data_IF_240740254141
#
_entry.id   IF_240740254141
#
_cell.length_a   1.000
_cell.length_b   1.000
_cell.length_c   1.000
_cell.angle_alpha   90.00
_cell.angle_beta   90.00
_cell.angle_gamma   90.00
#
_symmetry.space_group_name_H-M   'P 1'
#
loop_
_entity.id
_entity.type
_entity.pdbx_description
1 polymer ?
#
# COMPACT_ATOMS: atom_id res chain seq x y z
N UNK A 1 21.27 -19.75 14.20
CA UNK A 1 20.37 -20.86 14.77
C UNK A 1 20.24 -21.67 14.27
N UNK A 2 20.20 -23.31 14.46
CA UNK A 2 19.81 -24.34 13.23
C UNK A 2 18.53 -25.02 13.43
N UNK A 3 18.21 -25.23 12.20
CA UNK A 3 16.64 -24.90 11.89
C UNK A 3 15.70 -26.05 12.41
N UNK A 4 16.41 -26.63 13.09
CA UNK A 4 15.41 -27.46 14.46
C UNK A 4 14.54 -26.68 15.50
N UNK A 5 15.61 -25.93 15.71
CA UNK A 5 15.34 -24.79 16.98
C UNK A 5 14.35 -24.07 16.60
N UNK A 6 14.48 -22.97 15.01
CA UNK A 6 13.42 -22.11 14.46
C UNK A 6 11.79 -22.95 14.54
N UNK A 7 12.36 -23.95 14.02
CA UNK A 7 11.06 -24.99 13.44
C UNK A 7 10.35 -24.97 14.97
N UNK A 8 11.07 -25.26 15.77
CA UNK A 8 10.29 -25.75 17.56
C UNK A 8 9.76 -23.85 17.55
N UNK A 9 10.24 -22.93 17.82
CA UNK A 9 9.61 -21.64 18.32
C UNK A 9 8.59 -21.08 16.79
N UNK A 10 8.63 -21.37 15.66
CA UNK A 10 7.23 -21.25 15.01
C UNK A 10 6.27 -21.92 14.96
N UNK A 11 6.30 -23.46 15.55
CA UNK A 11 5.58 -24.33 15.79
C UNK A 11 4.60 -24.32 17.31
N UNK A 12 5.66 -23.81 18.56
CA UNK A 12 4.95 -22.65 19.42
C UNK A 12 4.48 -21.26 19.44
N UNK A 13 4.51 -20.96 18.07
CA UNK A 13 3.96 -19.84 17.57
C UNK A 13 2.48 -19.93 16.80
N UNK A 14 2.51 -20.86 16.18
CA UNK A 14 1.40 -21.68 15.40
C UNK A 14 0.40 -22.29 16.17
N UNK A 15 0.75 -22.81 17.17
CA UNK A 15 -0.22 -23.10 18.27
C UNK A 15 -0.78 -22.63 19.34
N UNK A 16 -0.53 -21.06 18.93
CA UNK A 16 -1.44 -20.20 19.23
C UNK A 16 -2.88 -19.43 18.31
N UNK A 17 -2.72 -19.74 17.51
CA UNK A 17 -3.66 -19.73 15.95
C UNK A 17 -5.18 -20.22 16.77
N UNK A 18 -5.94 -18.96 16.89
CA UNK A 18 -7.66 -19.44 17.33
C UNK A 18 -8.21 -18.45 16.15
N UNK A 19 -8.92 -19.37 16.83
CA UNK A 19 -10.35 -19.29 15.21
C UNK A 19 -10.04 -19.70 13.70
N UNK A 20 -9.45 -19.95 13.75
CA UNK A 20 -8.53 -20.10 12.26
C UNK A 20 -7.86 -21.10 11.80
N UNK A 21 -7.68 -21.69 11.00
CA UNK A 21 -7.18 -23.41 10.89
C UNK A 21 -5.92 -23.11 9.88
N UNK A 22 -4.39 -23.69 10.13
CA UNK A 22 -3.75 -23.40 9.55
C UNK A 22 -2.69 -25.09 9.51
N UNK A 23 -2.65 -25.47 8.23
CA UNK A 23 -2.39 -26.92 7.97
C UNK A 23 -1.00 -26.49 7.17
N UNK A 24 0.03 -27.51 8.13
CA UNK A 24 1.72 -26.91 7.52
C UNK A 24 1.99 -28.79 6.98
N UNK A 25 2.27 -29.04 5.98
CA UNK A 25 2.79 -30.51 5.48
C UNK A 25 4.64 -30.06 4.96
N UNK A 26 5.10 -31.06 6.01
CA UNK A 26 6.63 -30.76 5.78
C UNK A 26 7.22 -32.50 5.82
N UNK A 27 7.79 -32.69 5.14
CA UNK A 27 8.65 -34.38 5.12
C UNK A 27 7.38 -35.04 4.91
N UNK A 28 6.52 -35.11 4.30
CA UNK A 28 5.21 -35.93 4.51
C UNK A 28 4.46 -35.77 5.37
N UNK A 29 4.71 -35.01 6.32
CA UNK A 29 4.25 -35.41 8.08
C UNK A 29 3.11 -33.69 8.14
N UNK A 30 2.11 -34.20 7.91
CA UNK A 30 0.81 -32.93 8.13
C UNK A 30 1.17 -32.46 9.71
N UNK A 31 0.88 -31.72 9.81
CA UNK A 31 0.58 -31.04 11.37
C UNK A 31 -0.44 -29.54 11.24
N UNK A 32 -1.43 -29.58 12.14
CA UNK A 32 -2.32 -28.96 12.08
C UNK A 32 -2.48 -28.10 13.46
N UNK A 33 -2.81 -26.89 13.25
CA UNK A 33 -2.94 -25.60 13.98
C UNK A 33 -4.65 -25.01 14.62
N UNK A 34 -4.77 -24.49 15.25
CA UNK A 34 -6.64 -23.93 15.55
C UNK A 34 -7.47 -24.81 15.18
N UNK A 35 -8.89 -24.23 15.64
CA UNK A 35 -9.72 -25.56 15.47
C UNK A 35 -10.33 -26.33 14.19
N UNK A 36 -10.66 -27.07 14.23
CA UNK A 36 -11.46 -27.78 13.08
C UNK A 36 -12.13 -26.88 12.18
N UNK A 37 -13.10 -25.84 12.42
CA UNK A 37 -14.25 -25.18 12.35
C UNK A 37 -13.91 -23.60 11.69
N UNK A 38 -12.40 -23.52 11.57
CA UNK A 38 -11.73 -22.39 11.57
C UNK A 38 -12.20 -21.23 10.78
N UNK A 39 -12.66 -19.97 10.74
CA UNK A 39 -13.46 -19.20 9.56
C UNK A 39 -12.32 -18.89 8.54
N UNK A 40 -11.06 -19.41 8.37
CA UNK A 40 -10.14 -19.01 7.53
C UNK A 40 -9.43 -20.12 7.23
N UNK A 41 -9.24 -20.71 6.49
CA UNK A 41 -8.36 -22.05 6.23
C UNK A 41 -7.12 -21.93 5.03
N UNK A 42 -6.04 -22.23 5.32
CA UNK A 42 -4.48 -22.06 4.39
C UNK A 42 -3.28 -23.27 5.43
N UNK A 43 -3.29 -23.91 3.50
CA UNK A 43 -2.63 -25.52 3.59
C UNK A 43 -0.90 -24.75 3.33
N UNK A 44 0.12 -24.69 3.68
CA UNK A 44 1.37 -24.76 3.43
C UNK A 44 1.97 -26.10 3.44
N UNK A 45 2.78 -25.93 2.39
CA UNK A 45 3.85 -26.66 1.80
C UNK A 45 5.12 -26.61 2.03
N UNK A 46 6.05 -27.26 2.87
CA UNK A 46 7.54 -26.85 2.94
C UNK A 46 8.30 -28.00 2.54
N UNK A 47 8.89 -26.79 1.28
CA UNK A 47 9.88 -28.01 0.66
C UNK A 47 11.24 -27.78 1.06
N UNK A 48 11.66 -27.16 1.74
CA UNK A 48 13.15 -26.74 3.04
C UNK A 48 13.13 -26.25 4.02
N UNK A 49 13.46 -27.06 5.18
CA UNK A 49 13.95 -26.65 6.60
C UNK A 49 14.26 -25.26 6.34
N UNK A 50 15.53 -24.11 5.70
CA UNK A 50 15.57 -23.30 5.75
C UNK A 50 14.74 -22.19 5.69
N UNK A 51 13.28 -22.53 5.25
CA UNK A 51 11.70 -21.71 5.89
C UNK A 51 11.55 -21.21 6.76
N UNK A 52 12.44 -22.15 8.60
CA UNK A 52 11.99 -21.97 9.16
C UNK A 52 12.54 -20.72 10.24
N UNK A 53 13.88 -20.80 9.74
CA UNK A 53 15.07 -19.74 9.92
C UNK A 53 14.60 -18.23 9.55
N UNK A 54 14.42 -18.18 8.00
CA UNK A 54 13.64 -17.08 7.53
C UNK A 54 12.40 -16.28 7.69
N UNK A 55 11.32 -17.01 8.31
CA UNK A 55 10.65 -16.80 9.17
C UNK A 55 10.52 -15.86 10.16
N UNK A 56 11.99 -16.02 11.05
CA UNK A 56 11.92 -15.57 12.24
C UNK A 56 12.43 -14.29 11.91
N UNK A 57 12.91 -13.82 10.81
CA UNK A 57 13.40 -12.42 9.99
C UNK A 57 11.73 -11.18 10.31
N UNK A 58 10.58 -12.12 10.62
CA UNK A 58 9.13 -11.49 10.11
C UNK A 58 8.60 -11.66 9.28
N UNK A 59 7.97 -11.05 8.97
CA UNK A 59 7.34 -10.84 7.14
C UNK A 59 8.42 -10.84 6.33
N UNK A 60 9.60 -10.08 6.32
CA UNK A 60 9.87 -9.73 5.02
C UNK A 60 11.01 -11.61 4.60
N UNK A 61 11.38 -12.32 6.21
CA UNK A 61 11.73 -13.30 5.57
C UNK A 61 10.65 -14.03 5.50
N UNK A 62 9.59 -13.83 5.54
CA UNK A 62 8.20 -15.09 5.12
C UNK A 62 7.94 -14.57 3.91
N UNK A 63 8.08 -13.65 3.12
CA UNK A 63 7.96 -12.82 1.75
C UNK A 63 9.03 -13.75 0.99
N UNK A 64 10.46 -13.61 1.25
CA UNK A 64 11.40 -13.99 0.86
C UNK A 64 11.83 -15.07 0.64
N UNK A 65 11.18 -15.91 1.50
CA UNK A 65 11.64 -17.44 1.41
C UNK A 65 10.33 -18.12 0.61
N UNK A 66 9.02 -17.43 0.40
CA UNK A 66 7.79 -17.79 -0.53
C UNK A 66 8.63 -17.81 -2.06
N UNK A 67 8.94 -16.61 -2.16
CA UNK A 67 9.81 -15.85 -3.14
C UNK A 67 10.72 -17.07 -3.80
N UNK A 68 11.39 -17.17 -3.09
CA UNK A 68 12.69 -18.53 -3.18
C UNK A 68 12.37 -19.96 -3.57
N UNK A 69 10.98 -20.21 -3.07
CA UNK A 69 9.97 -21.54 -3.06
C UNK A 69 10.74 -22.35 -1.87
N UNK A 70 11.03 -21.91 -1.02
CA UNK A 70 11.01 -22.78 0.27
C UNK A 70 9.76 -23.34 0.58
N UNK A 71 8.99 -22.80 0.44
CA UNK A 71 7.52 -22.93 0.51
C UNK A 71 6.23 -22.48 -0.41
N UNK A 72 5.15 -23.40 -0.44
CA UNK A 72 3.86 -23.10 -1.24
C UNK A 72 3.01 -22.91 -0.04
N UNK A 73 2.02 -22.33 -0.78
CA UNK A 73 0.48 -22.60 -0.10
C UNK A 73 -0.41 -22.53 -1.35
N UNK A 74 -2.10 -22.95 -0.75
CA UNK A 74 -3.13 -23.47 -1.82
C UNK A 74 -3.94 -21.98 -1.50
N UNK A 75 -3.89 -21.42 -0.88
CA UNK A 75 -4.24 -19.70 -0.98
C UNK A 75 -3.81 -18.84 0.04
N UNK A 76 -2.59 -17.90 -0.57
CA UNK A 76 -1.69 -16.95 0.00
C UNK A 76 -2.38 -15.57 1.11
N UNK A 77 -3.36 -15.40 -0.01
CA UNK A 77 -4.39 -14.05 1.09
C UNK A 77 -4.80 -14.56 1.47
N UNK A 78 -5.43 -16.23 2.14
CA UNK A 78 -6.13 -16.65 3.11
C UNK A 78 -4.85 -16.57 4.10
N UNK A 79 -4.26 -17.34 3.81
CA UNK A 79 -2.76 -17.08 5.01
C UNK A 79 -2.33 -15.97 5.59
N UNK A 80 -1.92 -14.77 4.30
CA UNK A 80 -1.94 -13.34 4.70
C UNK A 80 -2.79 -13.34 6.16
N UNK A 81 -4.35 -13.40 5.77
CA UNK A 81 -5.27 -12.49 6.44
C UNK A 81 -5.23 -13.73 7.62
N UNK A 82 -5.24 -14.59 7.88
CA UNK A 82 -4.99 -15.94 8.74
C UNK A 82 -4.00 -14.88 9.79
N UNK A 83 -3.07 -14.68 9.10
CA UNK A 83 -1.79 -14.05 10.08
C UNK A 83 -2.10 -13.27 10.15
N UNK A 84 -2.67 -11.86 10.44
CA UNK A 84 -2.97 -10.91 10.42
C UNK A 84 -4.28 -10.62 11.22
N UNK A 85 -5.31 -12.01 11.36
CA UNK A 85 -6.12 -11.74 12.06
C UNK A 85 -5.16 -12.15 13.70
N UNK A 86 -4.36 -13.10 13.88
CA UNK A 86 -3.93 -13.78 14.81
C UNK A 86 -2.83 -12.80 15.00
N UNK A 87 -2.25 -11.71 14.47
CA UNK A 87 -0.42 -10.87 14.86
C UNK A 87 -1.11 -10.19 16.27
N UNK A 88 -1.90 -9.89 16.85
CA UNK A 88 -2.03 -9.53 18.50
C UNK A 88 -1.78 -10.94 19.41
N UNK A 89 -1.87 -11.77 19.23
CA UNK A 89 -1.67 -13.12 19.48
C UNK A 89 -0.34 -13.33 19.52
N UNK A 90 -0.05 -13.35 18.37
CA UNK A 90 1.60 -13.93 18.23
C UNK A 90 2.24 -13.03 18.33
N UNK A 91 2.52 -11.51 18.89
CA UNK A 91 3.22 -10.45 18.98
C UNK A 91 3.34 -10.33 20.43
N UNK A 92 1.97 -10.57 20.75
CA UNK A 92 2.44 -10.51 22.51
C UNK A 92 3.36 -11.75 23.26
N UNK A 93 3.04 -13.28 22.32
CA UNK A 93 3.94 -14.33 22.22
C UNK A 93 5.35 -13.56 22.04
N UNK A 94 5.72 -13.31 21.22
CA UNK A 94 7.06 -12.77 20.37
C UNK A 94 7.50 -11.88 21.22
N UNK A 95 7.14 -10.94 21.51
CA UNK A 95 7.67 -9.91 22.56
C UNK A 95 8.19 -10.65 24.12
N UNK A 96 7.33 -11.31 24.49
CA UNK A 96 8.05 -12.10 25.70
C UNK A 96 9.46 -12.64 25.71
N UNK A 97 9.43 -12.93 24.04
CA UNK A 97 10.87 -13.91 24.30
C UNK A 97 11.91 -12.33 23.93
N UNK A 98 11.60 -11.43 23.54
CA UNK A 98 12.04 -10.28 23.12
C UNK A 98 13.58 -9.94 24.04
N UNK A 99 13.68 -9.85 25.23
CA UNK A 99 14.70 -9.31 26.08
C UNK A 99 16.19 -10.66 25.44
N UNK A 100 15.96 -11.85 24.58
CA UNK A 100 17.15 -12.23 24.00
C UNK A 100 17.17 -11.93 22.68
N UNK A 101 16.36 -11.34 21.73
CA UNK A 101 16.54 -10.72 20.54
C UNK A 101 16.82 -9.40 20.36
N UNK A 102 16.90 -8.67 21.46
CA UNK A 102 17.20 -7.14 21.73
C UNK A 102 18.87 -6.56 21.08
N UNK A 103 19.67 -7.53 21.61
CA UNK A 103 20.77 -7.02 20.91
C UNK A 103 21.16 -7.21 19.38
N UNK A 104 20.05 -7.40 18.91
CA UNK A 104 20.20 -7.08 17.39
C UNK A 104 19.73 -6.43 16.73
N UNK A 105 18.24 -5.77 17.42
CA UNK A 105 17.26 -4.55 17.03
C UNK A 105 17.72 -3.06 16.97
N UNK A 106 19.12 -3.37 17.77
CA UNK A 106 18.74 -1.50 18.27
C UNK A 106 19.95 -1.11 17.36
N UNK A 107 19.74 -2.09 16.04
CA UNK A 107 20.98 -1.36 14.49
C UNK A 107 19.42 -1.01 13.48
N UNK A 108 18.50 -1.27 13.70
CA UNK A 108 16.98 -0.82 13.38
C UNK A 108 16.64 0.26 12.84
N UNK A 109 17.56 1.70 13.20
CA UNK A 109 16.87 2.83 12.70
C UNK A 109 17.63 3.24 11.06
N UNK A 110 17.38 2.06 10.71
CA UNK A 110 17.40 2.25 8.79
C UNK A 110 15.93 2.13 8.55
N UNK A 111 15.16 3.14 8.87
CA UNK A 111 13.74 3.46 8.26
C UNK A 111 14.68 4.16 7.05
N UNK A 112 14.21 4.14 6.14
CA UNK A 112 14.24 4.75 4.57
C UNK A 112 14.28 6.39 4.93
N UNK A 113 14.67 7.63 4.93
CA UNK A 113 14.50 8.24 5.21
C UNK A 113 13.91 8.76 4.22
N UNK A 114 12.44 9.48 4.42
CA UNK A 114 11.61 10.01 3.19
C UNK A 114 12.43 11.52 2.94
N UNK A 115 13.56 11.34 2.53
CA UNK A 115 14.15 12.91 2.21
C UNK A 115 13.63 12.42 0.28
N UNK A 116 13.92 13.82 0.37
CA UNK A 116 13.71 13.68 -1.43
C UNK A 116 14.30 13.29 -2.25
N UNK A 117 15.66 13.20 -2.02
CA UNK A 117 16.73 12.35 -3.00
C UNK A 117 15.86 10.67 -2.49
N UNK A 118 15.66 9.75 -1.67
CA UNK A 118 14.69 8.79 -1.27
C UNK A 118 13.89 8.60 -1.73
N UNK A 119 12.31 9.65 -1.96
CA UNK A 119 11.31 9.99 -2.07
C UNK A 119 11.29 9.36 -3.86
N UNK A 120 11.88 10.36 -4.34
CA UNK A 120 12.29 10.39 -5.95
C UNK A 120 12.67 8.76 -6.39
N UNK A 121 13.80 8.85 -5.67
CA UNK A 121 14.39 7.15 -6.07
C UNK A 121 13.60 5.74 -5.57
N UNK A 122 13.06 6.14 -4.46
CA UNK A 122 11.85 5.02 -4.20
C UNK A 122 10.79 4.76 -5.54
N UNK A 123 10.00 5.91 -5.77
CA UNK A 123 9.08 6.16 -7.14
C UNK A 123 9.79 5.66 -8.06
N UNK A 124 10.90 6.58 -8.41
CA UNK A 124 11.62 6.42 -9.91
C UNK A 124 11.59 4.59 -9.74
N UNK A 125 11.74 3.91 -9.21
CA UNK A 125 12.34 2.49 -8.84
C UNK A 125 10.95 1.10 -9.00
N UNK A 126 9.83 2.10 -8.56
CA UNK A 126 8.56 1.17 -8.46
C UNK A 126 7.70 1.75 -9.35
N UNK A 127 7.63 2.94 -10.22
CA UNK A 127 6.85 3.28 -11.45
C UNK A 127 7.46 3.07 -12.69
N UNK A 128 9.11 2.85 -13.00
CA UNK A 128 9.83 2.37 -13.47
C UNK A 128 9.58 1.79 -14.21
N UNK A 129 8.69 0.35 -13.91
CA UNK A 129 8.47 -1.14 -14.42
C UNK A 129 7.28 -0.14 -15.40
N UNK A 130 6.53 0.78 -15.78
CA UNK A 130 5.66 1.47 -16.60
C UNK A 130 4.51 0.90 -16.66
N UNK A 131 3.69 2.08 -17.41
CA UNK A 131 2.34 2.23 -17.59
C UNK A 131 1.68 0.70 -17.97
N UNK A 132 2.70 -0.09 -18.98
CA UNK A 132 2.45 -1.38 -19.79
C UNK A 132 2.02 -2.30 -18.28
N UNK A 133 2.96 -2.20 -17.00
CA UNK A 133 2.49 -3.43 -16.77
C UNK A 133 1.67 -3.11 -15.64
N UNK A 134 1.06 -1.72 -15.46
CA UNK A 134 0.01 -1.46 -14.44
C UNK A 134 -1.22 -1.41 -15.09
N UNK A 135 -1.25 -1.20 -16.55
CA UNK A 135 -2.58 -1.71 -17.40
C UNK A 135 -2.95 -2.69 -17.49
N UNK A 136 -2.87 -3.62 -17.27
CA UNK A 136 -2.40 -5.53 -16.93
C UNK A 136 -3.44 -5.91 -16.47
N UNK A 137 -3.47 -4.65 -14.97
CA UNK A 137 -4.27 -5.30 -13.94
C UNK A 137 -5.24 -4.25 -13.05
N UNK A 138 -4.99 -2.23 -13.67
CA UNK A 138 -5.52 -1.67 -12.87
C UNK A 138 -7.24 -1.58 -13.60
N UNK A 139 -7.72 -0.47 -13.89
CA UNK A 139 -9.13 -0.48 -14.38
C UNK A 139 -8.58 0.97 -15.04
N UNK A 140 -9.25 0.98 -16.14
CA UNK A 140 -8.35 1.89 -17.40
C UNK A 140 -8.58 3.34 -16.64
N UNK A 141 -9.09 3.86 -15.75
CA UNK A 141 -8.67 4.81 -14.57
C UNK A 141 -6.84 4.98 -14.66
N UNK A 142 -6.44 4.28 -14.17
CA UNK A 142 -5.25 3.76 -13.85
C UNK A 142 -5.14 4.08 -12.39
N UNK A 143 -5.77 4.23 -11.66
CA UNK A 143 -5.72 4.69 -10.07
C UNK A 143 -5.24 3.17 -9.58
N UNK A 144 -3.97 3.23 -8.95
CA UNK A 144 -3.64 2.83 -7.99
C UNK A 144 -3.60 3.12 -6.55
N UNK A 145 -5.21 3.12 -6.36
CA UNK A 145 -5.84 3.20 -4.83
C UNK A 145 -6.86 2.62 -4.60
N UNK A 146 -7.06 2.48 -3.17
CA UNK A 146 -8.82 1.79 -2.62
C UNK A 146 -9.67 2.47 -3.49
N UNK A 147 -10.67 1.57 -3.61
CA UNK A 147 -11.81 1.87 -4.75
C UNK A 147 -13.05 1.77 -3.96
N UNK A 148 -14.33 2.72 -3.84
CA UNK A 148 -15.39 2.63 -3.58
C UNK A 148 -16.66 1.60 -4.06
N UNK A 149 -17.09 0.88 -3.30
CA UNK A 149 -17.56 -0.75 -3.73
C UNK A 149 -19.08 0.00 -2.94
N UNK A 150 -20.10 1.21 -3.72
CA UNK A 150 -21.36 0.63 -2.71
C UNK A 150 -22.36 -0.38 -2.96
N UNK A 151 -21.73 -1.09 -4.28
CA UNK A 151 -22.61 -2.42 -4.06
C UNK A 151 -21.67 -3.28 -4.77
N UNK A 152 -21.65 -4.66 -4.46
CA UNK A 152 -20.84 -5.74 -5.08
C UNK A 152 -20.40 -5.66 -6.14
N UNK A 153 -21.80 -5.75 -7.11
CA UNK A 153 -21.95 -5.46 -8.44
C UNK A 153 -20.84 -4.77 -9.75
N UNK A 154 -20.87 -3.58 -8.89
CA UNK A 154 -19.51 -2.86 -9.66
C UNK A 154 -18.66 -3.74 -9.89
N UNK A 155 -18.19 -2.80 -11.11
CA UNK A 155 -16.68 -2.97 -11.51
C UNK A 155 -15.63 -2.20 -11.05
N UNK A 156 -14.33 -2.41 -10.94
CA UNK A 156 -13.36 -1.78 -10.61
C UNK A 156 -13.43 -0.63 -10.90
N UNK A 157 -13.54 0.05 -12.35
CA UNK A 157 -13.48 1.25 -12.95
C UNK A 157 -14.92 1.87 -12.36
N UNK A 158 -15.90 1.19 -12.32
CA UNK A 158 -17.35 1.75 -11.78
C UNK A 158 -17.20 2.05 -9.90
N UNK A 159 -16.31 1.52 -9.33
CA UNK A 159 -15.73 1.79 -7.63
C UNK A 159 -14.86 3.05 -7.97
N UNK A 160 -14.43 3.10 -8.71
CA UNK A 160 -12.99 4.07 -9.01
C UNK A 160 -13.40 5.59 -9.33
N UNK A 161 -14.33 5.20 -9.98
CA UNK A 161 -15.00 6.76 -10.40
C UNK A 161 -15.90 6.90 -8.87
N UNK A 162 -17.18 6.17 -9.04
CA UNK A 162 -17.54 6.32 -7.13
C UNK A 162 -16.66 6.76 -6.19
N UNK A 163 -15.72 6.35 -6.04
CA UNK A 163 -14.92 6.80 -5.02
C UNK A 163 -14.25 8.35 -5.65
N UNK A 164 -13.79 8.82 -6.60
CA UNK A 164 -13.77 10.39 -7.11
C UNK A 164 -14.70 11.11 -7.00
N UNK A 165 -16.36 10.65 -7.26
CA UNK A 165 -16.82 11.80 -7.55
C UNK A 165 -17.47 11.75 -5.79
N UNK A 166 -17.35 10.78 -4.71
CA UNK A 166 -17.45 10.70 -3.47
C UNK A 166 -16.77 11.88 -2.48
N UNK A 167 -15.44 11.92 -3.16
CA UNK A 167 -14.11 13.14 -3.04
C UNK A 167 -14.53 14.67 -3.13
N UNK A 168 -14.97 14.71 -4.20
CA UNK A 168 -15.33 15.68 -4.91
C UNK A 168 -17.23 16.55 -4.65
N UNK A 169 -17.53 15.11 -4.01
CA UNK A 169 -18.66 15.79 -2.93
C UNK A 169 -18.35 16.57 -1.75
N UNK A 170 -17.23 15.61 -1.23
CA UNK A 170 -17.07 15.61 0.22
C UNK A 170 -15.85 16.73 0.17
N UNK A 171 -15.43 17.84 -0.44
CA UNK A 171 -14.98 19.00 -1.01
C UNK A 171 -15.53 19.85 -1.37
N UNK A 172 -17.54 19.48 -1.59
CA UNK A 172 -18.71 20.70 -2.45
C UNK A 172 -17.47 21.81 -3.32
N UNK A 173 -17.09 20.66 -4.34
CA UNK A 173 -16.34 21.56 -5.75
C UNK A 173 -17.57 22.40 -6.74
N UNK A 174 -17.25 23.55 -6.87
CA UNK A 174 -17.61 24.44 -7.77
C UNK A 174 -16.92 24.67 -8.90
N UNK A 175 -17.52 25.62 -9.81
CA UNK A 175 -16.73 26.18 -10.53
C UNK A 175 -16.02 27.04 -10.58
N UNK A 176 -16.25 28.20 -9.41
CA UNK A 176 -15.24 28.87 -8.71
C UNK A 176 -13.82 28.67 -8.02
N UNK A 177 -13.92 26.69 -7.77
CA UNK A 177 -12.63 26.80 -6.65
C UNK A 177 -11.33 26.62 -7.48
N UNK A 178 -10.34 26.93 -6.61
CA UNK A 178 -9.17 25.85 -7.42
C UNK A 178 -8.67 24.88 -6.50
N UNK A 179 -8.71 23.90 -6.70
CA UNK A 179 -8.38 22.43 -6.06
C UNK A 179 -7.02 22.10 -6.40
N UNK A 180 -5.97 22.08 -5.56
CA UNK A 180 -5.04 21.38 -5.36
C UNK A 180 -5.24 19.86 -5.11
N UNK A 181 -4.97 19.04 -5.80
CA UNK A 181 -4.30 17.60 -5.87
C UNK A 181 -2.96 17.57 -5.46
N UNK A 182 -2.53 16.71 -4.10
CA UNK A 182 -1.34 16.17 -3.74
C UNK A 182 -1.27 14.54 -3.95
N UNK A 183 -0.49 14.39 -5.46
CA UNK A 183 -0.41 13.03 -5.81
C UNK A 183 -1.04 12.62 -7.42
N UNK A 184 -0.76 13.08 -8.12
CA UNK A 184 -1.63 12.88 -9.42
C UNK A 184 -2.02 12.15 -9.81
N UNK A 185 -1.21 10.43 -9.41
CA UNK A 185 -1.37 9.22 -9.88
C UNK A 185 -1.16 9.80 -11.48
N UNK A 186 -1.88 9.07 -12.12
CA UNK A 186 -2.23 9.21 -13.80
C UNK A 186 -2.96 10.22 -13.97
N UNK A 187 -3.53 11.46 -13.29
CA UNK A 187 -4.63 11.97 -13.40
C UNK A 187 -6.07 12.12 -13.56
N UNK A 188 -6.44 10.48 -12.94
CA UNK A 188 -7.60 10.54 -12.49
C UNK A 188 -8.92 11.38 -12.13
N UNK A 189 -8.22 12.04 -10.50
CA UNK A 189 -9.11 12.96 -10.20
C UNK A 189 -8.78 14.06 -11.07
N UNK A 190 -7.96 14.61 -10.88
CA UNK A 190 -7.65 16.03 -11.69
C UNK A 190 -8.64 16.00 -12.55
N UNK A 191 -8.79 15.05 -14.01
CA UNK A 191 -9.81 15.20 -14.64
C UNK A 191 -11.06 14.78 -14.91
N UNK A 192 -11.28 13.96 -13.87
CA UNK A 192 -12.87 13.72 -13.20
C UNK A 192 -13.59 15.09 -12.22
N UNK A 193 -12.62 15.69 -11.61
CA UNK A 193 -12.92 17.05 -11.03
C UNK A 193 -13.37 18.34 -12.11
N UNK A 194 -12.37 18.45 -12.78
CA UNK A 194 -12.37 19.50 -13.74
C UNK A 194 -13.49 19.57 -14.84
N UNK A 195 -13.85 18.45 -15.45
CA UNK A 195 -15.28 18.08 -16.43
C UNK A 195 -16.35 18.05 -15.57
N UNK A 196 -16.60 17.61 -14.54
CA UNK A 196 -17.70 17.31 -14.11
C UNK A 196 -17.97 18.45 -13.25
N UNK A 197 -17.09 19.46 -12.60
CA UNK A 197 -17.23 20.71 -11.99
C UNK A 197 -16.78 21.52 -12.22
N UNK A 198 -16.18 22.04 -13.41
CA UNK A 198 -15.95 23.12 -14.04
C UNK A 198 -14.68 23.80 -13.19
N UNK A 199 -14.45 22.93 -12.38
CA UNK A 199 -13.25 23.64 -11.03
C UNK A 199 -11.44 23.86 -11.94
N UNK A 200 -11.07 24.49 -11.45
CA UNK A 200 -9.32 24.55 -11.65
C UNK A 200 -8.52 23.45 -11.11
N UNK A 201 -7.99 23.23 -11.40
CA UNK A 201 -7.14 22.05 -10.81
C UNK A 201 -5.63 22.00 -10.76
N UNK A 202 -4.75 21.89 -9.85
CA UNK A 202 -3.35 21.83 -10.11
C UNK A 202 -3.03 20.29 -9.44
N UNK A 203 -2.65 19.50 -9.68
CA UNK A 203 -1.78 18.31 -9.39
C UNK A 203 -0.46 18.08 -9.62
N UNK A 204 0.13 17.98 -8.41
CA UNK A 204 1.93 17.32 -8.35
C UNK A 204 1.89 16.15 -8.60
N UNK A 205 2.90 16.01 -9.26
CA UNK A 205 3.59 14.33 -9.00
C UNK A 205 5.13 14.60 -9.45
N UNK A 206 5.91 13.53 -8.60
CA UNK A 206 7.62 13.48 -8.94
C UNK A 206 8.03 12.18 -9.79
N UNK A 207 6.84 11.81 -10.20
CA UNK A 207 7.05 10.52 -11.52
C UNK A 207 7.16 11.07 -12.91
N UNK A 208 8.01 11.06 -13.84
CA UNK A 208 8.14 11.70 -14.88
C UNK A 208 6.87 10.63 -15.91
N UNK A 209 7.01 9.18 -15.96
CA UNK A 209 5.89 8.60 -15.95
C UNK A 209 4.50 8.88 -16.00
N UNK A 210 4.19 9.73 -14.67
CA UNK A 210 2.76 9.93 -14.49
C UNK A 210 2.39 10.90 -14.73
N UNK A 211 3.40 12.41 -14.72
CA UNK A 211 3.46 13.21 -15.30
C UNK A 211 2.99 13.26 -16.60
N UNK A 212 3.55 12.59 -17.76
CA UNK A 212 3.57 12.71 -19.28
C UNK A 212 2.04 11.34 -19.40
N UNK A 213 0.93 10.71 -18.35
CA UNK A 213 0.39 10.63 -19.26
C UNK A 213 -0.91 11.37 -19.00
N UNK A 214 -1.06 11.55 -17.26
CA UNK A 214 -1.50 12.26 -16.90
C UNK A 214 -1.80 14.26 -18.07
N UNK A 215 -0.78 14.42 -17.74
CA UNK A 215 -0.84 15.85 -19.11
C UNK A 215 -1.54 15.29 -20.77
N UNK A 216 -1.14 13.72 -20.86
CA UNK A 216 -1.84 13.49 -22.12
C UNK A 216 -3.27 13.23 -21.91
N UNK A 217 -3.67 12.90 -20.83
CA UNK A 217 -5.51 12.37 -20.54
C UNK A 217 -5.91 13.74 -20.08
N UNK A 218 -5.04 14.73 -19.60
CA UNK A 218 -5.64 16.42 -19.55
C UNK A 218 -5.94 16.98 -21.04
N UNK A 219 -5.03 16.77 -22.12
CA UNK A 219 -5.08 17.04 -23.28
C UNK A 219 -6.05 16.52 -24.02
N UNK A 220 -6.24 15.43 -23.82
CA UNK A 220 -7.32 14.35 -24.45
C UNK A 220 -8.81 14.84 -24.34
N UNK A 221 -9.19 14.83 -22.93
CA UNK A 221 -10.49 15.45 -22.75
C UNK A 221 -10.14 16.98 -22.82
N UNK A 222 -9.31 17.50 -23.59
CA UNK A 222 -9.59 19.42 -23.84
C UNK A 222 -9.30 20.16 -22.40
N UNK A 223 -8.95 19.70 -21.44
CA UNK A 223 -8.55 20.28 -19.99
C UNK A 223 -7.57 21.23 -19.75
N UNK A 224 -7.26 21.16 -20.80
CA UNK A 224 -5.41 22.15 -20.70
C UNK A 224 -5.88 23.30 -19.94
N UNK A 225 -7.33 24.58 -20.04
CA UNK A 225 -7.31 25.26 -19.97
C UNK A 225 -8.01 25.65 -17.88
N UNK A 226 -8.11 24.15 -17.52
CA UNK A 226 -8.55 24.22 -15.99
C UNK A 226 -7.73 23.68 -15.35
N UNK A 227 -6.69 22.23 -16.19
CA UNK A 227 -5.44 21.38 -15.01
C UNK A 227 -4.25 21.77 -15.60
N UNK A 228 -3.38 22.14 -14.86
CA UNK A 228 -2.07 22.15 -14.54
C UNK A 228 -1.60 20.85 -14.16
N UNK A 229 -1.02 20.39 -14.41
CA UNK A 229 0.29 19.16 -13.99
C UNK A 229 1.78 19.41 -13.92
N UNK A 230 2.06 19.53 -12.14
CA UNK A 230 3.24 19.66 -11.98
C UNK A 230 4.13 18.52 -11.82
N UNK A 231 5.23 18.90 -12.02
CA UNK A 231 6.26 17.86 -11.95
C UNK A 231 7.36 18.21 -10.80
N UNK A 232 6.78 18.29 -9.96
CA UNK A 232 7.02 19.12 -8.49
C UNK A 232 6.83 17.97 -7.22
N UNK A 233 8.18 18.05 -6.11
CA UNK A 233 7.35 17.43 -4.67
C UNK A 233 6.94 18.59 -4.52
N UNK A 234 5.61 17.71 -3.74
CA UNK A 234 4.75 18.59 -2.88
C UNK A 234 5.05 19.33 -1.81
N UNK A 235 6.47 19.65 -1.90
CA UNK A 235 7.05 20.58 -0.50
C UNK A 235 7.50 21.40 -0.79
N UNK A 236 7.71 21.80 -2.52
CA UNK A 236 7.99 22.85 -2.81
C UNK A 236 7.24 23.60 -3.61
N UNK A 237 5.71 23.18 -3.91
CA UNK A 237 4.05 24.07 -3.63
C UNK A 237 3.92 25.25 -2.99
N UNK A 238 3.53 26.06 -3.70
CA UNK A 238 3.58 27.80 -3.68
C UNK A 238 2.07 28.35 -3.97
N UNK A 239 1.78 29.19 -3.33
CA UNK A 239 0.01 29.89 -3.83
C UNK A 239 -1.03 28.78 -2.74
N UNK A 240 -2.06 29.47 -3.10
CA UNK A 240 -3.06 29.98 -2.11
C UNK A 240 -4.30 28.89 -3.21
N UNK A 241 -5.18 27.96 -2.51
CA UNK A 241 -5.91 26.87 -3.21
C UNK A 241 -7.48 26.93 -2.21
N UNK A 242 -8.69 26.87 -3.05
CA UNK A 242 -10.15 26.88 -2.15
C UNK A 242 -10.21 25.71 -1.38
N UNK A 243 -9.61 24.53 -2.47
CA UNK A 243 -9.89 23.39 -1.79
C UNK A 243 -8.14 22.31 -2.03
N UNK A 244 -7.88 21.30 -1.09
CA UNK A 244 -6.92 20.28 -1.16
C UNK A 244 -7.27 18.93 -1.02
N UNK A 245 -6.95 18.20 -1.69
CA UNK A 245 -6.85 16.57 -1.61
C UNK A 245 -5.88 16.03 -1.99
N UNK A 246 -5.90 15.07 -0.91
CA UNK A 246 -4.21 14.08 -1.32
C UNK A 246 -4.38 12.76 -0.84
N UNK A 247 -4.37 11.67 -1.81
CA UNK A 247 -5.26 10.86 -1.90
C UNK A 247 -4.01 9.17 -1.94
N UNK A 248 -3.83 9.22 -0.57
CA UNK A 248 -2.91 7.66 -0.24
C UNK A 248 -1.69 8.05 -0.51
N UNK A 249 -1.28 9.77 -0.36
CA UNK A 249 0.31 10.10 -0.10
C UNK A 249 0.91 9.44 1.14
N UNK A 250 -0.24 10.33 2.19
CA UNK A 250 0.84 10.08 3.54
C UNK A 250 1.30 9.15 3.66
N UNK A 251 1.01 7.71 3.44
CA UNK A 251 1.91 6.65 3.29
C UNK A 251 3.16 6.90 3.14
N UNK A 252 3.62 7.13 1.90
CA UNK A 252 5.21 7.69 1.74
C UNK A 252 5.65 9.13 2.55
N UNK A 253 4.52 9.79 3.62
CA UNK A 253 5.84 10.68 4.15
C UNK A 253 6.49 10.18 4.75
N UNK A 254 5.66 9.34 6.06
CA UNK A 254 6.61 8.79 7.19
C UNK A 254 6.24 9.63 8.17
N UNK A 255 5.71 8.82 9.15
CA UNK A 255 4.60 8.86 10.87
C UNK A 255 5.70 10.80 10.74
N UNK A 256 7.46 10.76 11.02
CA UNK A 256 7.39 11.52 11.69
C UNK A 256 7.67 13.22 11.26
N UNK A 257 7.01 12.97 9.63
CA UNK A 257 7.31 13.88 9.23
C UNK A 257 5.68 14.70 8.81
N UNK A 258 4.71 13.88 9.49
CA UNK A 258 3.58 14.53 9.43
C UNK A 258 3.23 15.40 10.11
N UNK A 259 3.27 16.20 10.89
CA UNK A 259 3.29 17.87 11.39
C UNK A 259 3.74 18.70 10.92
N UNK A 260 4.93 17.95 9.53
CA UNK A 260 5.12 19.06 8.95
C UNK A 260 4.32 19.29 7.35
N UNK A 261 3.94 17.80 6.88
CA UNK A 261 2.68 17.72 5.92
C UNK A 261 1.94 18.17 6.11
N UNK A 262 1.61 18.26 7.30
CA UNK A 262 -0.48 19.16 7.25
C UNK A 262 0.35 20.45 7.46
N UNK A 263 1.15 21.19 8.34
CA UNK A 263 1.33 22.66 8.49
C UNK A 263 1.59 23.00 7.14
N UNK A 264 2.06 22.20 5.72
CA UNK A 264 2.22 23.03 4.46
C UNK A 264 0.99 22.33 3.79
N UNK A 265 0.34 21.79 3.85
CA UNK A 265 -0.90 21.30 3.59
C UNK A 265 -2.05 22.86 3.45
N UNK A 266 -2.01 22.94 5.05
CA UNK A 266 -2.64 24.60 5.74
C UNK A 266 -1.55 25.69 4.91
N UNK A 267 -0.97 26.08 5.01
CA UNK A 267 -0.39 27.01 4.23
C UNK A 267 -0.40 27.31 2.95
N UNK A 268 -1.18 26.15 1.83
CA UNK A 268 -1.32 26.53 0.77
C UNK A 268 -3.25 26.75 0.65
N UNK A 269 -3.69 26.13 2.12
CA UNK A 269 -5.17 26.60 1.74
C UNK A 269 -5.47 28.23 2.15
N UNK A 270 -6.68 28.35 1.76
CA UNK A 270 -7.26 30.07 2.36
C UNK A 270 -7.96 29.94 3.29
#
# INVERSE_FOLDING_TARGET
MKNELARRIMFRLFARITGERLVVTENGRRHVFGPPDGALHAEVTVHSPEVWRQMLRGSTGLAESYMDGLWETDDLVGLIRLGARNMHGLDRARRRWHPLLRAGQQLADMVPHNDRAGSRANISAHYDLGNPLFSLFLDPTMMYSCALFESPDLTLEQAQLAKLERICRQLRLGPDDHLLEIGSGWGAMAVHAASRYGCRVTTTTISQEQHDLATERVREAGLEGLVTVLLKDYRDLEGTYSKLVSIEMIEAVGWQYFDTYFEHCSELLE
#
